data_IF_128047620448
#
_entry.id   IF_128047620448
#
_cell.length_a   1.000
_cell.length_b   1.000
_cell.length_c   1.000
_cell.angle_alpha   90.00
_cell.angle_beta   90.00
_cell.angle_gamma   90.00
#
_symmetry.space_group_name_H-M   'P 1'
#
loop_
_entity.id
_entity.type
_entity.pdbx_description
1 polymer ?
#
# COMPACT_ATOMS: atom_id res chain seq x y z
N UNK A 1 19.59 -7.34 -2.45
CA UNK A 1 19.10 -6.20 -1.73
C UNK A 1 18.66 -6.41 -0.22
N UNK A 2 19.23 -5.71 0.77
CA UNK A 2 18.69 -5.59 2.20
C UNK A 2 17.13 -5.47 1.67
N UNK A 3 16.61 -6.34 3.16
CA UNK A 3 15.01 -5.89 3.65
C UNK A 3 14.55 -4.90 3.64
N UNK A 4 15.38 -3.82 4.83
CA UNK A 4 15.52 -2.38 4.32
C UNK A 4 14.95 -1.46 3.48
N UNK A 5 16.00 -2.18 2.30
CA UNK A 5 15.78 -1.22 1.03
C UNK A 5 14.57 -1.81 0.29
N UNK A 6 14.38 -3.19 0.29
CA UNK A 6 13.02 -2.97 -0.19
C UNK A 6 11.86 -2.75 0.48
N UNK A 7 11.32 -2.84 1.57
CA UNK A 7 10.49 -2.67 2.26
C UNK A 7 10.45 -0.94 2.37
N UNK A 8 11.61 -0.47 2.27
CA UNK A 8 11.47 1.21 2.39
C UNK A 8 11.21 1.69 0.62
N UNK A 9 12.19 1.13 -0.15
CA UNK A 9 11.82 1.37 -1.46
C UNK A 9 10.17 1.62 -1.65
N UNK A 10 9.12 0.21 -1.12
CA UNK A 10 7.79 0.06 -1.82
C UNK A 10 7.30 1.11 -0.78
N UNK A 11 7.44 1.84 0.46
CA UNK A 11 6.84 2.34 0.97
C UNK A 11 7.03 4.00 0.72
N UNK A 12 8.11 4.12 0.28
CA UNK A 12 8.84 5.53 -0.33
C UNK A 12 7.86 5.45 -2.01
N UNK A 13 7.96 4.66 -2.65
CA UNK A 13 7.41 4.43 -4.14
C UNK A 13 5.73 4.58 -3.99
N UNK A 14 5.13 3.96 -2.55
CA UNK A 14 3.92 4.18 -2.23
C UNK A 14 3.38 5.79 -2.09
N UNK A 15 4.43 6.02 -0.95
CA UNK A 15 4.53 7.42 -0.55
C UNK A 15 4.18 8.20 -1.35
N UNK A 16 4.83 8.36 -2.37
CA UNK A 16 5.53 9.16 -3.56
C UNK A 16 4.11 9.42 -4.28
N UNK A 17 3.93 8.59 -4.83
CA UNK A 17 2.38 8.00 -5.63
C UNK A 17 0.92 8.76 -4.81
N UNK A 18 0.90 8.28 -3.63
CA UNK A 18 -0.53 8.89 -2.53
C UNK A 18 0.12 10.35 -2.70
N UNK A 19 0.98 11.11 -2.48
CA UNK A 19 1.67 12.19 -2.34
C UNK A 19 0.94 12.78 -3.56
N UNK A 20 1.81 12.86 -4.44
CA UNK A 20 1.42 13.28 -5.95
C UNK A 20 -0.25 13.14 -5.89
N UNK A 21 -0.67 11.97 -6.55
CA UNK A 21 -2.03 11.90 -6.39
C UNK A 21 -3.18 12.52 -5.26
N UNK A 22 -2.98 12.84 -3.78
CA UNK A 22 -3.66 13.52 -3.48
C UNK A 22 -5.18 12.75 -3.45
N UNK A 23 -5.16 11.48 -2.53
CA UNK A 23 -6.11 10.39 -2.65
C UNK A 23 -6.88 10.58 -1.08
N UNK A 24 -8.30 10.48 -0.36
CA UNK A 24 -8.45 10.16 0.66
C UNK A 24 -7.73 8.78 1.13
N UNK A 25 -7.38 8.71 2.20
CA UNK A 25 -6.51 7.58 2.99
C UNK A 25 -7.55 6.34 3.23
N UNK A 26 -8.77 6.43 3.44
CA UNK A 26 -9.84 5.52 3.79
C UNK A 26 -9.76 4.82 2.49
N UNK A 27 -9.94 5.40 1.29
CA UNK A 27 -10.12 4.13 0.37
C UNK A 27 -9.06 3.16 0.29
N UNK A 28 -7.70 3.77 0.04
CA UNK A 28 -6.26 3.39 -0.04
C UNK A 28 -6.19 2.27 1.06
N UNK A 29 -6.54 2.19 2.29
CA UNK A 29 -6.63 2.04 3.18
C UNK A 29 -7.10 0.58 3.49
N UNK A 30 -8.16 0.74 2.86
CA UNK A 30 -9.07 -0.51 2.88
C UNK A 30 -8.95 -0.95 1.54
N UNK A 31 -8.25 -0.36 0.25
CA UNK A 31 -7.65 -0.95 -0.67
C UNK A 31 -6.73 -2.25 -0.34
N UNK A 32 -5.52 -1.67 0.86
CA UNK A 32 -4.47 -2.61 1.08
C UNK A 32 -5.01 -3.45 1.78
N UNK A 33 -5.99 -3.81 2.48
CA UNK A 33 -6.13 -4.42 3.00
C UNK A 33 -6.39 -5.78 2.26
N UNK A 34 -7.24 -5.24 1.26
CA UNK A 34 -8.02 -6.17 0.29
C UNK A 34 -6.66 -6.70 -0.86
N UNK A 35 -5.90 -6.01 -1.22
CA UNK A 35 -4.61 -6.46 -1.67
C UNK A 35 -3.85 -7.35 -0.92
N UNK A 36 -3.74 -7.23 0.51
CA UNK A 36 -3.00 -8.09 1.27
C UNK A 36 -3.47 -9.45 1.24
N UNK A 37 -5.07 -9.45 1.36
CA UNK A 37 -5.88 -10.68 1.15
C UNK A 37 -5.33 -11.31 -0.29
N UNK A 38 -5.20 -10.60 -1.05
CA UNK A 38 -5.30 -10.86 -2.59
C UNK A 38 -3.70 -11.56 -2.65
N UNK A 39 -3.03 -10.86 -2.20
CA UNK A 39 -1.53 -11.41 -2.32
C UNK A 39 -0.87 -12.78 -1.40
N UNK A 40 -1.88 -12.76 -0.29
CA UNK A 40 -1.52 -13.70 0.26
C UNK A 40 -2.46 -15.25 -0.48
N UNK A 41 -3.64 -15.42 -1.09
CA UNK A 41 -4.06 -15.96 -1.87
C UNK A 41 -3.76 -16.44 -3.43
N UNK A 42 -2.55 -15.55 -3.93
CA UNK A 42 -2.64 -15.51 -5.09
C UNK A 42 -1.39 -15.27 -5.69
N UNK A 43 -0.34 -14.72 -4.74
CA UNK A 43 1.35 -14.41 -4.78
C UNK A 43 2.16 -15.64 -5.91
N UNK A 44 1.77 -17.08 -4.63
CA UNK A 44 2.22 -18.29 -5.16
C UNK A 44 1.53 -18.65 -6.66
N UNK A 45 0.53 -18.73 -6.73
CA UNK A 45 0.18 -18.96 -8.44
C UNK A 45 0.85 -17.91 -9.57
N UNK A 46 0.53 -16.81 -8.92
CA UNK A 46 1.06 -15.59 -10.13
C UNK A 46 2.96 -15.53 -10.05
N UNK A 47 3.21 -16.21 -8.92
CA UNK A 47 4.70 -16.12 -9.25
C UNK A 47 5.13 -17.42 -10.08
N UNK A 48 4.78 -18.39 -10.19
CA UNK A 48 4.45 -19.40 -11.15
C UNK A 48 4.02 -19.07 -12.69
N UNK A 49 3.02 -18.58 -12.50
CA UNK A 49 2.67 -17.64 -14.04
C UNK A 49 3.87 -16.79 -14.55
N UNK A 50 4.62 -15.86 -13.25
CA UNK A 50 5.76 -15.09 -14.02
C UNK A 50 6.97 -15.95 -14.33
N UNK A 51 7.53 -17.49 -13.41
CA UNK A 51 8.40 -18.19 -13.81
C UNK A 51 8.14 -18.90 -15.17
N UNK A 52 6.61 -19.04 -15.58
CA UNK A 52 5.86 -20.15 -17.03
C UNK A 52 6.55 -19.02 -18.18
N UNK A 53 6.34 -18.07 -17.92
CA UNK A 53 7.23 -16.84 -18.62
C UNK A 53 8.29 -16.36 -19.71
N UNK A 54 9.09 -17.67 -18.45
CA UNK A 54 10.71 -17.36 -18.97
C UNK A 54 11.39 -16.37 -18.55
N UNK A 55 10.38 -15.36 -17.31
CA UNK A 55 11.00 -14.31 -16.43
C UNK A 55 11.85 -14.68 -15.45
N UNK A 56 12.67 -14.71 -15.56
CA UNK A 56 13.56 -14.85 -13.95
C UNK A 56 14.14 -14.14 -13.57
N UNK A 57 14.13 -13.98 -11.85
CA UNK A 57 14.78 -12.65 -11.48
C UNK A 57 14.72 -11.14 -11.89
N UNK A 58 13.58 -10.79 -11.67
CA UNK A 58 13.19 -9.40 -12.21
C UNK A 58 13.88 -8.57 -11.21
N UNK A 59 14.69 -7.95 -11.69
CA UNK A 59 15.55 -6.86 -10.61
C UNK A 59 16.06 -7.50 -9.55
N UNK A 60 17.02 -8.86 -10.14
CA UNK A 60 17.50 -9.42 -8.76
C UNK A 60 16.98 -9.75 -7.56
N UNK A 61 15.43 -9.99 -8.14
CA UNK A 61 13.99 -10.48 -7.12
C UNK A 61 13.82 -11.43 -7.15
N UNK A 62 13.31 -12.25 -6.56
CA UNK A 62 12.49 -13.66 -6.68
C UNK A 62 10.75 -13.61 -7.15
N UNK A 63 10.64 -14.15 -7.88
CA UNK A 63 9.20 -14.04 -8.77
C UNK A 63 8.19 -14.05 -7.71
N UNK A 64 8.03 -14.92 -6.63
CA UNK A 64 7.96 -14.64 -5.42
C UNK A 64 7.05 -13.18 -4.86
N UNK A 65 8.49 -12.54 -4.75
CA UNK A 65 8.25 -11.07 -4.07
C UNK A 65 7.90 -10.36 -5.25
N UNK A 66 8.50 -10.60 -6.25
CA UNK A 66 7.28 -9.37 -7.25
C UNK A 66 5.77 -9.87 -7.32
N UNK A 67 5.83 -10.87 -7.37
CA UNK A 67 3.71 -11.40 -7.38
C UNK A 67 3.76 -10.50 -6.33
N UNK A 68 3.67 -10.60 -5.19
CA UNK A 68 3.66 -10.09 -4.03
C UNK A 68 3.31 -8.76 -4.00
N UNK A 69 4.52 -7.85 -4.85
CA UNK A 69 4.11 -6.94 -4.70
C UNK A 69 3.70 -6.42 -5.62
N UNK A 70 3.28 -6.93 -6.87
CA UNK A 70 2.73 -6.41 -7.89
C UNK A 70 0.82 -6.99 -7.01
N UNK A 71 0.34 -7.77 -6.64
CA UNK A 71 -0.75 -8.20 -6.04
C UNK A 71 -1.19 -6.97 -4.66
N UNK A 72 0.18 -6.54 -4.18
CA UNK A 72 0.06 -5.72 -2.82
C UNK A 72 -0.31 -3.83 -3.64
N UNK A 73 0.64 -3.70 -4.64
CA UNK A 73 0.47 -2.21 -5.14
C UNK A 73 -0.64 -1.72 -5.86
N UNK A 74 -0.92 -2.95 -7.17
CA UNK A 74 -1.25 -3.18 -8.06
C UNK A 74 -2.96 -2.47 -7.78
N UNK A 75 -3.85 -2.85 -7.06
CA UNK A 75 -5.02 -2.78 -6.66
C UNK A 75 -5.26 -1.23 -5.84
N UNK A 76 -4.13 -1.09 -5.22
CA UNK A 76 -3.61 0.44 -4.94
C UNK A 76 -3.34 1.69 -5.99
N UNK A 77 -2.47 1.21 -6.78
CA UNK A 77 -2.93 2.10 -7.62
C UNK A 77 -3.89 2.56 -9.01
N UNK A 78 -4.77 1.24 -8.97
CA UNK A 78 -5.92 1.45 -9.51
C UNK A 78 -6.83 1.89 -8.70
N UNK A 79 -7.51 2.45 -7.26
CA UNK A 79 -7.66 3.28 -6.20
C UNK A 79 -7.12 4.81 -5.83
N UNK A 80 -5.81 4.59 -6.36
CA UNK A 80 -5.33 6.16 -6.67
C UNK A 80 -5.38 6.79 -7.42
N UNK A 81 -5.91 5.93 -9.27
CA UNK A 81 -6.46 6.87 -10.14
C UNK A 81 -8.02 7.21 -10.22
N UNK A 82 -8.74 6.45 -9.52
CA UNK A 82 -9.95 6.41 -9.43
C UNK A 82 -10.85 6.90 -8.58
N UNK A 83 -9.67 6.65 -7.27
CA UNK A 83 -10.58 6.96 -5.94
C UNK A 83 -11.28 8.74 -6.18
N UNK A 84 -11.33 8.70 -4.84
CA UNK A 84 -11.91 10.43 -3.89
C UNK A 84 -10.99 11.22 -4.15
N UNK A 85 -10.68 12.82 -4.40
CA UNK A 85 -9.55 13.55 -3.87
C UNK A 85 -9.67 13.58 -2.84
N UNK A 86 -8.40 13.73 -2.28
CA UNK A 86 -8.13 13.70 -0.99
C UNK A 86 -8.21 15.33 -0.32
N UNK A 87 -7.26 15.24 0.68
CA UNK A 87 -7.78 16.81 1.76
C UNK A 87 -6.69 17.90 1.19
N UNK A 88 -6.58 18.78 2.14
CA UNK A 88 -5.83 20.07 1.74
C UNK A 88 -4.32 19.69 1.88
N UNK A 89 -3.16 20.48 2.02
CA UNK A 89 -1.77 20.26 2.09
C UNK A 89 -1.19 19.72 2.97
N UNK A 90 -2.03 19.72 3.98
CA UNK A 90 -0.84 18.99 5.09
C UNK A 90 -1.66 18.01 5.27
N UNK A 91 -2.87 17.32 5.49
CA UNK A 91 -3.55 16.30 5.21
C UNK A 91 -2.97 15.00 4.10
N UNK A 92 -2.61 16.47 3.05
CA UNK A 92 -2.68 14.95 1.44
C UNK A 92 -0.63 14.17 2.05
N UNK A 93 -0.03 15.58 3.21
CA UNK A 93 0.76 14.63 3.42
C UNK A 93 1.33 13.76 4.49
N UNK A 94 0.24 13.42 5.40
CA UNK A 94 -0.60 12.50 6.64
C UNK A 94 -0.36 11.84 5.94
N UNK A 95 -2.09 12.05 4.87
CA UNK A 95 -2.37 10.41 4.35
C UNK A 95 -1.45 9.47 3.61
N UNK A 96 -0.58 10.40 3.09
CA UNK A 96 0.65 10.04 2.15
C UNK A 96 1.46 9.00 2.81
N UNK A 97 2.00 9.51 4.11
CA UNK A 97 2.83 8.79 4.96
C UNK A 97 2.29 7.35 6.02
N UNK A 98 1.07 7.95 6.06
CA UNK A 98 0.38 6.79 6.66
C UNK A 98 -0.02 5.47 5.90
N UNK A 99 -0.27 6.32 4.72
CA UNK A 99 -0.66 4.74 3.20
C UNK A 99 0.55 4.09 3.11
N UNK A 100 1.99 4.59 3.27
CA UNK A 100 3.14 3.73 2.85
C UNK A 100 3.32 3.18 3.96
N UNK A 101 3.44 3.40 5.26
CA UNK A 101 3.91 2.84 6.71
C UNK A 101 2.81 1.57 6.41
N UNK A 102 1.20 2.03 6.17
CA UNK A 102 0.43 0.96 6.02
C UNK A 102 0.97 -0.29 5.16
N UNK A 103 1.38 0.15 3.70
CA UNK A 103 1.75 -0.64 2.69
C UNK A 103 2.72 -1.41 3.25
N UNK A 104 3.81 -0.75 3.60
CA UNK A 104 5.26 -1.68 4.60
C UNK A 104 4.37 -2.39 5.15
N UNK A 105 3.68 -2.41 5.93
CA UNK A 105 2.82 -3.16 7.10
C UNK A 105 2.55 -4.50 6.22
N UNK A 106 1.73 -4.20 5.12
CA UNK A 106 0.87 -5.25 4.33
C UNK A 106 1.70 -6.19 3.90
N UNK A 107 3.21 -5.67 3.56
CA UNK A 107 3.72 -6.68 2.75
C UNK A 107 4.80 -7.86 3.70
N UNK A 108 4.68 -7.22 5.11
CA UNK A 108 5.59 -7.83 6.20
C UNK A 108 5.34 -9.26 5.69
N UNK A 109 4.07 -9.86 6.21
CA UNK A 109 3.82 -11.35 6.08
C UNK A 109 3.90 -12.11 4.30
N UNK A 110 3.14 -11.41 3.82
CA UNK A 110 3.30 -12.32 2.53
C UNK A 110 4.77 -11.97 1.74
N UNK A 111 5.77 -11.35 1.67
CA UNK A 111 6.99 -11.95 1.63
C UNK A 111 7.93 -12.38 2.58
N UNK A 112 7.30 -12.13 3.83
CA UNK A 112 8.40 -13.45 4.78
C UNK A 112 8.51 -14.68 4.28
N UNK A 113 7.58 -15.06 3.23
CA UNK A 113 7.16 -16.25 2.77
C UNK A 113 8.38 -16.77 1.61
N UNK A 114 8.65 -15.89 0.85
CA UNK A 114 9.44 -15.86 -0.33
C UNK A 114 11.16 -15.35 -0.09
N UNK A 115 11.63 -14.50 0.84
CA UNK A 115 12.57 -14.15 1.47
C UNK A 115 13.12 -15.02 2.11
N UNK A 116 14.42 -15.87 1.75
CA UNK A 116 15.78 -16.36 2.54
C UNK A 116 15.95 -14.58 3.29
N UNK A 117 16.19 -15.24 4.32
CA UNK A 117 16.40 -14.24 6.06
C UNK A 117 17.58 -14.97 6.29
N UNK A 118 18.72 -14.05 6.15
CA UNK A 118 20.10 -14.11 6.38
C UNK A 118 19.91 -13.49 7.62
N UNK A 119 21.10 -13.76 8.92
CA UNK A 119 20.47 -13.41 10.41
C UNK A 119 20.36 -12.04 10.57
N UNK A 120 20.80 -10.75 9.96
CA UNK A 120 20.18 -9.49 10.15
C UNK A 120 18.92 -9.20 10.09
N UNK A 121 18.95 -9.79 8.57
CA UNK A 121 17.37 -9.66 7.97
C UNK A 121 15.98 -10.37 8.91
N UNK A 122 16.67 -11.30 9.60
CA UNK A 122 15.56 -11.55 10.66
C UNK A 122 15.24 -11.00 11.80
N UNK A 123 16.30 -10.70 12.22
CA UNK A 123 16.41 -9.31 13.43
C UNK A 123 15.52 -8.36 13.04
N UNK A 124 15.49 -7.56 11.75
CA UNK A 124 14.85 -6.82 10.67
C UNK A 124 12.97 -7.66 11.10
N UNK A 125 13.05 -8.52 10.19
CA UNK A 125 12.08 -8.95 10.11
C UNK A 125 11.29 -9.17 11.02
N UNK A 126 11.73 -9.86 12.10
CA UNK A 126 10.71 -10.00 13.71
C UNK A 126 10.28 -8.53 14.33
N UNK A 127 11.30 -7.54 14.32
CA UNK A 127 10.76 -6.24 14.65
C UNK A 127 9.78 -5.78 14.07
N UNK A 128 9.48 -5.92 12.63
CA UNK A 128 8.47 -5.61 11.92
C UNK A 128 6.93 -6.28 12.34
N UNK A 129 7.69 -8.19 11.90
CA UNK A 129 6.76 -8.68 12.18
C UNK A 129 5.77 -8.77 13.98
N UNK A 130 6.16 -8.11 14.84
CA UNK A 130 6.01 -7.66 16.11
C UNK A 130 4.86 -6.69 16.20
N UNK A 131 5.55 -5.53 15.20
CA UNK A 131 4.55 -4.42 14.91
C UNK A 131 3.49 -4.34 14.46
N UNK A 132 3.80 -5.23 12.92
CA UNK A 132 2.90 -5.25 12.10
C UNK A 132 1.72 -5.18 13.01
N UNK A 133 1.07 -6.19 13.48
CA UNK A 133 -0.44 -6.49 13.96
C UNK A 133 -0.57 -5.28 14.89
N UNK A 134 -0.04 -4.47 15.31
CA UNK A 134 -0.54 -2.96 15.84
C UNK A 134 -0.71 -2.05 14.36
N UNK A 135 0.17 -1.44 13.62
CA UNK A 135 0.09 -0.69 12.28
C UNK A 135 -0.78 -1.58 11.32
N UNK A 136 -1.15 -2.35 11.34
CA UNK A 136 -1.94 -3.04 10.61
C UNK A 136 -3.62 -2.31 11.44
N UNK A 137 -4.10 -3.31 12.27
CA UNK A 137 -5.02 -2.51 13.19
C UNK A 137 -5.47 -1.11 13.24
N UNK A 138 -4.32 -0.11 13.71
CA UNK A 138 -4.51 1.38 13.65
C UNK A 138 -4.51 1.74 12.13
N UNK A 139 -4.24 1.50 11.07
CA UNK A 139 -4.44 2.14 9.69
C UNK A 139 -5.49 1.60 9.40
N UNK A 140 -6.11 0.41 9.20
CA UNK A 140 -7.10 -0.08 8.89
C UNK A 140 -8.26 0.16 9.72
N UNK A 141 -8.64 0.54 11.01
CA UNK A 141 -9.21 1.21 12.37
C UNK A 141 -9.49 2.70 11.71
N UNK A 142 -8.22 3.72 11.50
CA UNK A 142 -8.35 4.81 11.01
C UNK A 142 -8.84 4.69 9.51
N UNK A 143 -8.66 4.16 8.43
CA UNK A 143 -9.35 4.12 7.18
C UNK A 143 -10.37 3.75 7.14
N UNK A 144 -11.33 3.15 7.89
CA UNK A 144 -12.98 2.73 7.81
C UNK A 144 -13.07 3.95 8.60
N UNK A 145 -13.01 4.44 9.53
CA UNK A 145 -13.29 5.94 10.21
C UNK A 145 -13.22 7.20 9.10
N UNK A 146 -12.00 7.32 8.78
CA UNK A 146 -12.22 7.92 7.37
C UNK A 146 -13.10 7.57 6.17
N UNK A 147 -13.32 6.85 5.63
CA UNK A 147 -14.90 6.28 5.31
C UNK A 147 -16.05 6.91 5.48
N UNK A 148 -15.87 6.46 7.03
CA UNK A 148 -17.52 7.00 7.62
C UNK A 148 -17.91 8.81 7.87
N UNK A 149 -16.56 9.49 7.64
CA UNK A 149 -16.67 11.07 7.63
C UNK A 149 -17.37 11.38 6.05
N UNK A 150 -18.27 12.36 5.82
CA UNK A 150 -18.61 12.40 4.63
C UNK A 150 -18.17 13.21 3.45
N UNK A 151 -17.98 13.16 2.23
CA UNK A 151 -17.34 14.06 1.73
C UNK A 151 -17.60 15.35 1.64
N UNK A 152 -17.16 16.12 2.18
CA UNK A 152 -17.60 17.69 2.33
C UNK A 152 -17.75 17.93 0.42
N UNK A 153 -19.08 17.92 0.70
CA UNK A 153 -19.87 18.50 -1.11
C UNK A 153 -19.63 20.04 -0.87
N UNK A 154 -18.78 20.19 -2.10
CA UNK A 154 -18.58 21.69 -2.29
C UNK A 154 -20.18 22.61 -2.55
N UNK A 155 -20.26 23.31 -2.11
CA UNK A 155 -21.82 24.30 -2.11
C UNK A 155 -21.96 24.52 -3.46
N UNK A 156 -23.03 25.04 -3.85
CA UNK A 156 -23.13 25.08 -5.43
C UNK A 156 -23.01 26.68 -5.36
N UNK A 157 -22.34 27.20 -6.28
CA UNK A 157 -21.74 28.44 -6.35
C UNK A 157 -23.37 29.44 -7.10
N UNK A 158 -23.41 30.34 -5.68
CA UNK A 158 -24.84 31.15 -5.63
C UNK A 158 -24.31 31.85 -7.13
N UNK A 159 -25.45 31.87 -8.08
CA UNK A 159 -25.40 32.65 -8.94
C UNK A 159 -25.91 33.98 -8.73
N UNK A 160 -24.97 34.79 -9.08
CA UNK A 160 -25.15 36.41 -8.77
C UNK A 160 -26.62 36.58 -9.89
N UNK A 161 -27.39 36.66 -9.32
CA UNK A 161 -28.32 37.38 -10.36
C UNK A 161 -27.63 38.82 -10.34
N UNK A 162 -27.86 39.61 -11.39
CA UNK A 162 -27.76 40.49 -12.02
C UNK A 162 -29.05 41.10 -11.92
N UNK A 163 -28.94 42.27 -11.12
CA UNK A 163 -30.09 43.61 -10.95
C UNK A 163 -29.89 44.10 -11.60
#
# INVERSE_FOLDING_TARGET
>A
MSMVLLFGGVAVAVTALVFVLNRRFGVLALSLAASALLAELWAEWLAGVIGGLGVSNVAGLPNGVVATIILTVGPLVLLLVTGPKGPGKLLRLISAVLVGVLAAAMLVRPLGKFMSLDAEAMKTYKLLSDWWRYAATVGLVAGLLDMSVPLKAKAPASKKTKR
#
